data_IF_981510875414
#
_entry.id   IF_981510875414
#
_cell.length_a   1.000
_cell.length_b   1.000
_cell.length_c   1.000
_cell.angle_alpha   90.00
_cell.angle_beta   90.00
_cell.angle_gamma   90.00
#
_symmetry.space_group_name_H-M   'P 1'
#
loop_
_entity.id
_entity.type
_entity.pdbx_description
1 polymer ?
#
# COMPACT_ATOMS: atom_id res chain seq x y z
N UNK A 1 66.80 7.85 -19.36
CA UNK A 1 65.51 7.64 -18.39
C UNK A 1 65.89 8.25 -17.13
N UNK A 2 65.63 9.07 -16.28
CA UNK A 2 66.04 9.25 -15.00
C UNK A 2 64.97 8.41 -13.62
N UNK A 3 65.38 8.31 -12.87
CA UNK A 3 64.16 7.64 -11.92
C UNK A 3 63.50 8.74 -11.12
N UNK A 4 62.06 9.21 -10.96
CA UNK A 4 61.75 9.86 -10.38
C UNK A 4 62.23 10.11 -8.80
N UNK A 5 62.87 9.90 -7.61
CA UNK A 5 62.38 10.16 -6.06
C UNK A 5 61.49 10.72 -5.88
N UNK A 6 60.52 10.05 -5.99
CA UNK A 6 58.95 10.42 -4.97
C UNK A 6 59.52 10.56 -3.76
N UNK A 7 59.21 12.42 -3.22
CA UNK A 7 59.76 12.47 -2.26
C UNK A 7 58.60 12.51 -0.95
N UNK A 8 58.82 12.69 0.48
CA UNK A 8 58.14 12.21 1.99
C UNK A 8 56.71 12.58 1.83
N UNK A 9 56.53 13.93 0.34
CA UNK A 9 54.91 14.21 0.62
C UNK A 9 54.20 13.07 -0.14
N UNK A 10 55.03 12.45 -1.17
CA UNK A 10 54.13 10.96 -2.18
C UNK A 10 54.25 9.78 -1.52
N UNK A 11 54.67 9.48 -0.27
CA UNK A 11 54.55 8.83 0.75
C UNK A 11 52.99 8.99 1.74
N UNK A 12 53.02 10.29 2.41
CA UNK A 12 52.23 10.34 2.80
C UNK A 12 51.05 10.29 2.22
N UNK A 13 50.87 10.84 0.56
CA UNK A 13 49.83 11.27 0.16
C UNK A 13 49.37 9.21 -0.16
N UNK A 14 50.31 8.72 -1.12
CA UNK A 14 49.80 7.05 -1.12
C UNK A 14 49.41 6.76 0.31
N UNK A 15 50.03 7.03 1.63
CA UNK A 15 48.94 6.65 2.94
C UNK A 15 47.97 6.86 3.20
N UNK A 16 47.85 8.15 2.92
CA UNK A 16 46.19 8.29 2.89
C UNK A 16 45.19 7.72 2.03
N UNK A 17 45.32 7.83 1.15
CA UNK A 17 44.56 7.18 -0.35
C UNK A 17 44.20 5.71 0.51
N UNK A 18 45.36 4.50 0.83
CA UNK A 18 45.04 3.38 1.34
C UNK A 18 44.36 3.78 2.52
N UNK A 19 44.11 4.19 3.22
CA UNK A 19 43.72 4.39 4.47
C UNK A 19 42.30 4.58 4.24
N UNK A 20 41.67 5.96 3.23
CA UNK A 20 40.74 6.14 3.04
C UNK A 20 40.05 5.02 2.41
N UNK A 21 40.84 4.15 1.64
CA UNK A 21 40.26 2.99 1.05
C UNK A 21 40.03 1.74 1.69
N UNK A 22 40.77 1.52 2.45
CA UNK A 22 40.52 0.44 3.63
C UNK A 22 39.16 0.73 4.82
N UNK A 23 39.03 2.12 5.03
CA UNK A 23 38.42 2.48 5.79
C UNK A 23 36.52 2.25 4.65
N UNK A 24 36.53 2.69 3.50
CA UNK A 24 35.32 1.96 2.63
C UNK A 24 35.08 0.59 2.39
N UNK A 25 36.13 -0.22 2.31
CA UNK A 25 35.90 -1.28 2.45
C UNK A 25 35.32 -1.90 3.21
N UNK A 26 35.75 -1.95 4.39
CA UNK A 26 35.81 -2.28 6.25
C UNK A 26 34.19 -1.69 6.12
N UNK A 27 33.56 -0.23 5.94
CA UNK A 27 32.17 -0.24 6.21
C UNK A 27 31.22 -1.00 5.00
N UNK A 28 31.47 -0.92 4.01
CA UNK A 28 31.10 -1.94 2.93
C UNK A 28 31.21 -3.70 3.44
N UNK A 29 32.19 -4.13 3.85
CA UNK A 29 32.03 -5.36 4.55
C UNK A 29 30.97 -5.56 6.18
N UNK A 30 31.35 -4.46 6.71
CA UNK A 30 29.96 -4.25 7.56
C UNK A 30 28.72 -3.85 7.70
N UNK A 31 28.22 -3.40 6.43
CA UNK A 31 27.18 -3.69 5.46
C UNK A 31 26.60 -4.89 5.22
N UNK A 32 27.68 -5.82 4.78
CA UNK A 32 27.55 -7.16 3.97
C UNK A 32 27.03 -8.11 4.69
N UNK A 33 27.95 -7.97 6.20
CA UNK A 33 27.51 -9.20 7.12
C UNK A 33 26.30 -9.47 7.39
N UNK A 34 25.34 -8.76 8.19
CA UNK A 34 23.92 -8.21 8.37
C UNK A 34 23.02 -9.58 7.76
N UNK A 35 23.45 -10.92 6.98
CA UNK A 35 22.77 -11.44 6.56
C UNK A 35 23.03 -12.45 6.95
N UNK A 36 22.41 -13.07 8.12
CA UNK A 36 21.76 -14.46 8.42
C UNK A 36 21.86 -15.51 7.43
N UNK A 37 22.89 -16.13 7.22
CA UNK A 37 22.71 -17.71 6.36
C UNK A 37 21.89 -18.62 7.10
N UNK A 38 20.54 -19.17 6.43
CA UNK A 38 20.27 -20.17 6.93
C UNK A 38 19.65 -21.29 5.51
N UNK A 39 20.67 -22.45 5.45
CA UNK A 39 20.33 -23.30 3.84
C UNK A 39 18.81 -23.83 4.19
N UNK A 40 18.39 -24.20 2.78
CA UNK A 40 18.15 -25.19 2.10
C UNK A 40 16.85 -26.24 3.23
N UNK A 41 15.54 -26.20 2.24
CA UNK A 41 14.68 -27.42 2.02
C UNK A 41 13.48 -27.12 2.64
N UNK A 42 12.31 -28.06 2.31
CA UNK A 42 11.36 -27.55 1.43
C UNK A 42 9.88 -26.95 1.18
N UNK A 43 9.43 -25.91 0.16
CA UNK A 43 8.39 -25.78 0.06
C UNK A 43 7.26 -26.18 1.09
N UNK A 44 6.72 -25.33 2.18
CA UNK A 44 5.67 -25.27 2.82
C UNK A 44 4.61 -23.81 2.68
N UNK A 45 3.46 -23.66 2.28
CA UNK A 45 2.53 -22.40 1.51
C UNK A 45 3.36 -21.06 2.83
N UNK A 46 4.03 -20.87 2.39
CA UNK A 46 4.37 -19.44 3.21
C UNK A 46 3.43 -19.15 4.27
N UNK A 47 4.40 -18.59 5.19
CA UNK A 47 3.34 -17.90 6.39
C UNK A 47 3.10 -16.78 5.88
N UNK A 48 1.59 -16.11 5.66
CA UNK A 48 1.44 -15.03 4.87
C UNK A 48 2.25 -13.97 6.34
N UNK A 49 2.65 -12.71 5.13
CA UNK A 49 3.23 -11.80 6.06
C UNK A 49 3.08 -11.29 6.45
N UNK A 50 4.15 -10.92 8.18
CA UNK A 50 3.29 -10.49 9.14
C UNK A 50 2.30 -9.07 9.03
N UNK A 51 1.18 -9.43 9.47
CA UNK A 51 0.56 -7.80 9.55
C UNK A 51 1.33 -6.56 9.39
N UNK A 52 2.35 -6.73 10.22
CA UNK A 52 3.58 -5.25 9.98
C UNK A 52 4.04 -5.42 8.33
N UNK A 53 4.07 -6.27 7.65
CA UNK A 53 5.00 -5.84 6.28
C UNK A 53 3.79 -4.61 5.41
N UNK A 54 2.54 -4.49 5.74
CA UNK A 54 1.69 -3.59 4.88
C UNK A 54 1.01 -2.65 6.19
N UNK A 55 2.18 -2.47 7.04
CA UNK A 55 1.46 -1.33 8.42
C UNK A 55 1.81 0.10 7.63
N UNK A 56 1.07 0.83 7.69
CA UNK A 56 1.04 2.27 7.62
C UNK A 56 1.84 2.90 8.24
N UNK A 57 3.16 3.10 8.33
CA UNK A 57 4.21 3.71 9.24
C UNK A 57 5.25 5.01 9.00
N UNK A 58 5.18 5.13 7.81
CA UNK A 58 6.07 6.32 7.23
C UNK A 58 5.24 6.73 6.64
N UNK A 59 4.86 8.18 6.03
CA UNK A 59 3.93 8.75 4.66
C UNK A 59 4.59 9.16 3.68
N UNK A 60 6.39 8.54 3.74
CA UNK A 60 6.75 9.04 2.44
C UNK A 60 7.29 7.63 1.74
N UNK A 61 6.35 6.26 2.82
CA UNK A 61 6.68 4.68 2.37
C UNK A 61 6.05 4.74 0.70
N UNK A 62 6.30 4.00 -0.19
CA UNK A 62 6.12 3.80 -1.41
C UNK A 62 4.28 3.53 -1.37
N UNK A 63 4.03 2.71 0.29
CA UNK A 63 3.15 2.59 -0.25
C UNK A 63 1.83 3.24 0.80
N UNK A 64 0.74 3.74 -0.28
CA UNK A 64 -0.01 4.50 0.34
C UNK A 64 -1.15 3.89 0.79
N UNK A 65 -2.00 4.57 1.62
CA UNK A 65 -3.20 3.59 2.23
C UNK A 65 -4.58 3.27 1.27
N UNK A 66 -5.16 2.17 1.78
CA UNK A 66 -5.99 1.44 0.56
C UNK A 66 -7.10 2.14 0.57
N UNK A 67 -7.44 3.17 1.96
CA UNK A 67 -8.62 4.27 1.86
C UNK A 67 -8.34 5.04 1.30
N UNK A 68 -6.73 5.62 1.01
CA UNK A 68 -6.62 6.88 0.65
C UNK A 68 -7.00 6.55 -1.56
N UNK A 69 -6.86 5.16 -1.63
CA UNK A 69 -7.12 5.21 -2.88
C UNK A 69 -7.93 5.80 -3.81
N UNK A 70 -7.55 6.28 -4.99
CA UNK A 70 -8.83 6.97 -5.67
C UNK A 70 -9.98 6.05 -6.29
N UNK A 71 -11.23 7.03 -6.83
CA UNK A 71 -12.02 6.05 -7.02
C UNK A 71 -12.32 4.75 -8.25
N UNK A 72 -10.96 5.27 -9.42
CA UNK A 72 -10.94 4.33 -10.16
C UNK A 72 -10.12 3.25 -9.98
N UNK A 73 -9.34 3.24 -8.62
CA UNK A 73 -8.60 1.99 -8.32
C UNK A 73 -8.92 1.05 -7.21
N UNK A 74 -10.79 1.25 -7.45
CA UNK A 74 -11.20 0.66 -6.10
C UNK A 74 -12.80 0.17 -6.83
N UNK A 75 -13.29 -1.20 -6.14
CA UNK A 75 -14.40 -1.33 -6.40
C UNK A 75 -15.62 -1.18 -5.46
N UNK A 76 -16.85 -0.33 -5.45
CA UNK A 76 -17.58 -0.29 -4.60
C UNK A 76 -18.81 -0.94 -4.39
N UNK A 77 -19.29 -1.53 -3.15
CA UNK A 77 -20.86 -2.12 -3.31
C UNK A 77 -21.33 -0.88 -3.07
N UNK A 78 -22.66 -1.73 -3.89
CA UNK A 78 -24.42 -0.90 -3.51
C UNK A 78 -24.69 -0.13 -2.07
N UNK A 79 -25.30 1.13 -2.03
CA UNK A 79 -25.43 1.15 -0.88
C UNK A 79 -27.01 0.57 -0.75
N UNK A 80 -26.23 -0.42 0.19
CA UNK A 80 -27.28 -1.03 1.33
C UNK A 80 -28.73 -0.63 1.63
N UNK A 81 -29.97 -1.23 0.76
CA UNK A 81 -31.34 -0.61 0.97
C UNK A 81 -31.92 -1.60 1.99
N UNK A 82 -31.82 -0.46 3.45
CA UNK A 82 -32.98 -1.08 4.53
C UNK A 82 -34.46 -1.03 4.48
N UNK A 83 -34.98 -0.57 3.29
CA UNK A 83 -36.42 -0.07 3.07
C UNK A 83 -37.23 0.59 4.21
N UNK A 84 -36.85 1.92 4.83
CA UNK A 84 -37.11 2.31 5.49
C UNK A 84 -37.10 1.41 7.34
N UNK A 85 -36.35 0.53 7.37
CA UNK A 85 -35.92 0.32 8.32
C UNK A 85 -34.74 0.76 9.10
N UNK A 86 -35.28 1.98 9.95
CA UNK A 86 -34.06 2.49 10.99
C UNK A 86 -33.03 1.40 11.84
N UNK A 87 -34.26 0.55 12.43
CA UNK A 87 -33.32 -0.24 12.96
C UNK A 87 -32.04 -1.07 12.44
N UNK A 88 -32.56 -1.93 12.09
CA UNK A 88 -31.21 -2.55 10.86
C UNK A 88 -30.06 -1.93 10.25
N UNK A 89 -30.55 -0.95 10.07
CA UNK A 89 -29.34 0.59 9.80
C UNK A 89 -28.97 0.53 10.97
N UNK A 90 -29.00 1.41 11.87
CA UNK A 90 -28.57 1.42 13.14
C UNK A 90 -27.60 0.16 13.64
N UNK A 91 -28.22 -1.01 13.39
CA UNK A 91 -27.33 -2.37 13.76
C UNK A 91 -25.76 -2.44 12.83
N UNK A 92 -25.93 -2.61 12.02
CA UNK A 92 -25.35 -2.29 10.28
C UNK A 92 -24.11 -1.42 10.45
N UNK A 93 -24.97 -0.43 11.03
CA UNK A 93 -24.16 1.15 11.12
C UNK A 93 -23.79 1.48 9.78
N UNK A 94 -24.28 1.15 8.62
CA UNK A 94 -24.72 1.91 7.19
C UNK A 94 -25.30 1.34 6.20
N UNK A 95 -25.45 1.86 5.66
CA UNK A 95 -26.76 1.80 4.48
C UNK A 95 -27.61 2.78 4.40
N UNK A 96 -28.93 3.19 3.23
CA UNK A 96 -29.40 3.52 3.34
C UNK A 96 -30.82 3.88 3.57
N UNK A 97 -32.15 4.57 4.54
CA UNK A 97 -33.05 3.96 5.49
C UNK A 97 -33.89 4.14 4.31
N UNK A 98 -33.98 5.77 3.46
CA UNK A 98 -34.39 6.53 2.50
C UNK A 98 -33.90 6.48 0.87
N UNK A 99 -34.05 6.15 -0.19
CA UNK A 99 -33.63 6.94 -1.53
C UNK A 99 -34.33 7.89 -1.92
N UNK A 100 -33.92 8.69 -2.81
CA UNK A 100 -34.41 10.12 -3.33
C UNK A 100 -33.92 10.90 -3.07
N UNK A 101 -34.18 12.28 -3.24
CA UNK A 101 -33.78 13.93 -3.32
C UNK A 101 -33.15 14.17 -4.63
N UNK A 102 -33.85 15.75 -4.46
CA UNK A 102 -33.18 16.08 -5.95
C UNK A 102 -31.85 16.28 -5.82
N UNK A 103 -31.65 17.91 -4.50
CA UNK A 103 -30.55 18.23 -4.56
C UNK A 103 -28.86 17.01 -3.69
N UNK A 104 -28.24 17.79 -3.18
CA UNK A 104 -27.33 17.04 -2.73
C UNK A 104 -27.36 16.78 -1.45
N UNK A 105 -27.98 18.12 -0.73
CA UNK A 105 -28.37 18.16 0.42
C UNK A 105 -29.86 17.46 1.15
N UNK A 106 -30.76 17.43 0.34
CA UNK A 106 -31.87 16.53 0.17
C UNK A 106 -31.41 14.73 0.39
N UNK A 107 -30.20 14.45 0.08
CA UNK A 107 -29.85 13.00 -0.60
C UNK A 107 -29.28 12.61 0.69
N UNK A 108 -29.83 11.60 1.28
CA UNK A 108 -29.05 11.17 2.48
C UNK A 108 -27.62 10.22 2.35
N UNK A 109 -26.56 10.28 2.98
CA UNK A 109 -25.28 9.83 2.30
C UNK A 109 -24.52 8.55 3.13
N UNK A 110 -24.32 7.22 2.96
CA UNK A 110 -23.85 6.43 3.75
C UNK A 110 -22.53 5.83 3.01
N UNK A 111 -21.60 5.11 3.93
CA UNK A 111 -20.78 4.71 3.89
C UNK A 111 -21.03 3.43 2.83
N UNK A 112 -20.10 2.88 2.12
CA UNK A 112 -20.23 1.32 1.04
C UNK A 112 -18.84 0.52 1.56
N UNK A 113 -19.24 -0.55 1.94
CA UNK A 113 -18.12 -1.55 0.86
C UNK A 113 -17.53 -1.33 -0.21
N UNK A 114 -15.80 -1.17 -0.07
CA UNK A 114 -14.80 -1.40 -1.28
C UNK A 114 -14.21 -2.35 -1.06
N UNK A 115 -13.16 -1.88 -2.01
CA UNK A 115 -11.71 -3.23 -2.02
C UNK A 115 -11.39 -2.43 -2.91
N UNK A 116 -9.79 -2.19 -3.22
CA UNK A 116 -8.70 -2.51 -3.93
C UNK A 116 -8.82 -3.44 -4.75
N UNK A 117 -8.97 -2.67 -6.68
CA UNK A 117 -9.25 -3.15 -7.25
C UNK A 117 -7.84 -4.94 -7.91
N UNK A 118 -7.36 -5.17 -8.34
CA UNK A 118 -6.67 -6.77 -8.34
C UNK A 118 -4.93 -6.02 -8.89
N UNK A 119 -4.20 -6.31 -8.63
CA UNK A 119 -2.91 -5.38 -9.07
C UNK A 119 -2.56 -4.67 -8.47
N UNK A 120 -3.34 -3.89 -7.27
CA UNK A 120 -3.16 -2.47 -7.18
C UNK A 120 -2.31 -3.35 -5.72
N UNK A 121 -1.34 -2.37 -5.32
CA UNK A 121 -0.95 -2.50 -3.76
C UNK A 121 -1.12 -1.09 -2.95
N UNK A 122 -1.19 -1.42 -1.65
CA UNK A 122 -1.00 -0.99 -0.58
C UNK A 122 -1.31 -0.80 0.96
N UNK A 123 -1.02 -0.36 1.58
CA UNK A 123 -1.42 -0.30 3.12
C UNK A 123 -2.84 -0.56 3.57
N UNK A 124 -2.49 -1.61 4.97
CA UNK A 124 -3.87 -1.64 5.66
C UNK A 124 -4.86 -2.57 5.17
N UNK A 125 -6.19 -2.96 5.35
CA UNK A 125 -6.85 -3.85 4.40
C UNK A 125 -7.59 -3.28 3.38
N UNK A 126 -7.35 -4.24 2.58
CA UNK A 126 -7.46 -4.09 1.20
C UNK A 126 -9.45 -3.95 0.94
N UNK A 127 -10.23 -4.60 1.86
CA UNK A 127 -11.55 -4.02 1.97
C UNK A 127 -11.30 -2.95 3.16
N UNK A 128 -12.23 -1.88 2.72
CA UNK A 128 -12.58 -1.22 4.00
C UNK A 128 -14.19 -0.62 3.52
N UNK A 129 -14.59 0.32 4.06
CA UNK A 129 -15.90 0.94 4.23
C UNK A 129 -15.39 2.68 3.72
N UNK A 130 -16.01 2.99 2.48
CA UNK A 130 -15.63 4.62 2.34
C UNK A 130 -17.23 5.25 2.09
N UNK A 131 -16.62 6.60 2.86
CA UNK A 131 -18.02 7.45 2.96
C UNK A 131 -18.58 7.88 1.96
N UNK A 132 -19.72 8.99 1.97
CA UNK A 132 -20.49 9.90 0.97
C UNK A 132 -21.14 9.44 -0.31
N UNK A 133 -21.37 8.15 -0.19
CA UNK A 133 -22.46 7.65 -1.36
C UNK A 133 -23.37 8.29 -1.00
N UNK A 134 -24.07 8.10 -1.90
CA UNK A 134 -25.94 9.41 -1.88
C UNK A 134 -26.52 8.33 -2.12
N UNK A 135 -27.33 8.13 -1.50
CA UNK A 135 -28.57 7.03 -1.55
C UNK A 135 -29.22 7.47 -2.54
N UNK A 136 -29.22 7.37 -3.75
CA UNK A 136 -29.81 7.55 -5.10
C UNK A 136 -30.59 6.13 -5.67
N UNK A 137 -31.63 6.25 -6.01
CA UNK A 137 -31.64 4.96 -7.37
C UNK A 137 -31.22 5.54 -8.49
N UNK A 138 -29.78 4.78 -8.74
CA UNK A 138 -29.57 4.79 -9.90
C UNK A 138 -29.41 3.31 -10.62
N UNK A 139 -29.79 3.57 -11.75
CA UNK A 139 -29.58 1.74 -12.33
C UNK A 139 -28.71 1.70 -12.68
N UNK A 140 -27.77 0.99 -12.28
CA UNK A 140 -26.17 0.92 -12.98
C UNK A 140 -26.77 -0.14 -14.26
N UNK A 141 -25.82 0.85 -15.09
CA UNK A 141 -25.44 0.24 -16.32
C UNK A 141 -24.79 -0.63 -16.01
N UNK A 142 -25.18 -2.35 -16.47
CA UNK A 142 -24.16 -3.28 -15.69
C UNK A 142 -23.11 -3.78 -16.74
N UNK A 143 -22.18 -2.39 -16.46
CA UNK A 143 -20.53 -2.90 -16.88
C UNK A 143 -19.47 -3.33 -15.70
N UNK A 144 -19.57 -4.58 -16.09
CA UNK A 144 -18.64 -5.43 -15.44
C UNK A 144 -18.72 -6.85 -14.86
N UNK A 145 -20.26 -7.32 -15.03
CA UNK A 145 -20.70 -8.68 -14.81
C UNK A 145 -20.56 -9.32 -15.71
N UNK A 146 -20.00 -9.36 -16.64
CA UNK A 146 -20.15 -9.95 -18.05
C UNK A 146 -18.22 -10.13 -18.87
N UNK A 147 -17.10 -10.12 -17.91
CA UNK A 147 -16.06 -9.68 -18.65
C UNK A 147 -15.33 -10.85 -17.84
N UNK A 148 -14.97 -12.32 -18.42
CA UNK A 148 -14.19 -13.31 -17.67
C UNK A 148 -14.79 -14.06 -17.62
N UNK A 149 -15.49 -14.71 -18.63
CA UNK A 149 -15.46 -16.38 -18.68
C UNK A 149 -14.40 -16.65 -19.73
N UNK A 150 -13.41 -17.19 -19.60
CA UNK A 150 -12.71 -17.52 -20.33
C UNK A 150 -12.27 -19.02 -19.83
#
# INVERSE_FOLDING_TARGET
>A
MAPRRGGPLGYALLCGQAVLLLGNLLLLHGASRGLPHNGSEPEAPGPEPPAATWAYSDPRAPLVLCTYLPEEFVECDEPVDHGGNATAQQELGHGCVKFGGQAHGDVDHTRVQCRALDGIECAEPRSFLRGSRPCVRLEKPQYGKNKFRM
#
